data_IF_217259288392
#
_entry.id   IF_217259288392
#
_cell.length_a   1.000
_cell.length_b   1.000
_cell.length_c   1.000
_cell.angle_alpha   90.00
_cell.angle_beta   90.00
_cell.angle_gamma   90.00
#
_symmetry.space_group_name_H-M   'P 1'
#
loop_
_entity.id
_entity.type
_entity.pdbx_description
1 polymer ?
#
# COMPACT_ATOMS: atom_id res chain seq x y z
N UNK A 1 15.89 22.65 11.27
CA UNK A 1 16.34 21.89 10.01
C UNK A 1 14.59 21.23 9.41
N UNK A 2 14.25 22.07 8.08
CA UNK A 2 13.17 22.26 7.61
C UNK A 2 12.78 20.84 6.80
N UNK A 3 13.79 19.84 6.20
CA UNK A 3 13.83 18.80 5.48
C UNK A 3 13.18 17.53 6.90
N UNK A 4 13.61 17.54 7.77
CA UNK A 4 12.78 16.98 8.80
C UNK A 4 11.96 16.95 9.06
N UNK A 5 11.76 18.00 9.51
CA UNK A 5 9.91 18.60 9.73
C UNK A 5 9.27 17.83 8.83
N UNK A 6 9.63 18.34 7.56
CA UNK A 6 8.54 18.30 6.20
C UNK A 6 8.53 16.64 6.09
N UNK A 7 9.70 15.69 6.24
CA UNK A 7 9.47 14.03 6.17
C UNK A 7 8.32 13.62 7.15
N UNK A 8 8.37 14.35 8.57
CA UNK A 8 7.53 13.71 9.46
C UNK A 8 5.75 14.04 9.17
N UNK A 9 5.63 15.67 8.76
CA UNK A 9 4.48 15.83 8.17
C UNK A 9 3.99 15.08 6.95
N UNK A 10 4.49 14.27 6.20
CA UNK A 10 4.21 13.68 5.32
C UNK A 10 4.01 12.29 6.21
N UNK A 11 5.08 11.65 6.87
CA UNK A 11 4.41 10.84 7.58
C UNK A 11 3.39 10.59 8.34
N UNK A 12 2.69 11.49 9.06
CA UNK A 12 1.39 11.73 9.51
C UNK A 12 0.67 11.89 8.76
N UNK A 13 0.65 12.53 7.65
CA UNK A 13 -0.03 12.55 6.82
C UNK A 13 -1.10 10.88 5.84
N UNK A 14 0.34 10.45 5.77
CA UNK A 14 -0.31 9.13 5.29
C UNK A 14 -0.21 8.01 6.54
N UNK A 15 -0.01 8.49 7.34
CA UNK A 15 -0.54 7.11 8.59
C UNK A 15 -2.11 7.86 9.09
N UNK A 16 -2.27 8.88 8.63
CA UNK A 16 -4.21 9.36 9.38
C UNK A 16 -4.93 9.19 8.33
N UNK A 17 -4.66 9.20 6.93
CA UNK A 17 -4.99 8.96 5.50
C UNK A 17 -5.30 7.55 5.84
N UNK A 18 -4.38 6.13 6.26
CA UNK A 18 -4.48 4.96 6.00
C UNK A 18 -5.19 4.66 7.16
N UNK A 19 -4.90 5.41 8.23
CA UNK A 19 -5.43 5.27 9.52
C UNK A 19 -7.50 4.89 9.12
N UNK A 20 -7.79 6.30 8.27
CA UNK A 20 -8.97 6.20 8.19
C UNK A 20 -9.50 5.38 7.11
N UNK A 21 -8.41 5.00 6.41
CA UNK A 21 -9.46 4.43 4.90
C UNK A 21 -9.12 2.83 5.55
N UNK A 22 -8.36 2.43 6.32
CA UNK A 22 -8.42 1.33 7.55
C UNK A 22 -9.62 0.77 7.67
N UNK A 23 -10.21 1.90 8.87
CA UNK A 23 -10.96 2.20 9.22
C UNK A 23 -12.49 1.84 8.74
N UNK A 24 -12.98 2.59 7.60
CA UNK A 24 -13.72 2.33 6.58
C UNK A 24 -13.69 1.15 5.75
N UNK A 25 -13.07 -0.08 5.64
CA UNK A 25 -12.57 -0.82 4.78
C UNK A 25 -12.92 -2.05 5.64
N UNK A 26 -12.94 -2.02 7.18
CA UNK A 26 -12.85 -3.17 7.97
C UNK A 26 -14.19 -3.20 8.18
N UNK A 27 -15.38 -2.83 7.58
CA UNK A 27 -16.42 -3.47 7.81
C UNK A 27 -17.07 -4.28 5.99
N UNK A 28 -16.41 -4.01 5.13
CA UNK A 28 -16.09 -4.28 3.64
C UNK A 28 -15.82 -6.02 3.19
N UNK A 29 -14.64 -5.83 4.51
CA UNK A 29 -13.64 -7.20 4.18
C UNK A 29 -12.66 -6.91 2.70
N UNK A 30 -11.96 -7.79 1.92
CA UNK A 30 -10.84 -7.21 0.98
C UNK A 30 -11.71 -7.40 -0.08
N UNK A 31 -12.64 -7.97 -0.51
CA UNK A 31 -13.47 -7.97 -1.74
C UNK A 31 -13.81 -6.33 -2.11
N UNK A 32 -14.56 -6.04 -0.94
CA UNK A 32 -15.00 -5.04 -0.57
C UNK A 32 -14.12 -3.77 -0.93
N UNK A 33 -12.84 -3.77 -0.30
CA UNK A 33 -11.52 -3.18 -0.52
C UNK A 33 -11.10 -2.58 -1.60
N UNK A 34 -11.29 -3.85 -2.40
CA UNK A 34 -10.41 -4.02 -4.03
C UNK A 34 -11.98 -2.68 -4.72
N UNK A 35 -12.77 -3.38 -4.65
CA UNK A 35 -14.11 -2.59 -5.26
C UNK A 35 -13.89 -1.44 -4.92
N UNK A 36 -14.08 -0.87 -3.76
CA UNK A 36 -13.86 0.36 -3.25
C UNK A 36 -13.09 1.17 -4.14
N UNK A 37 -11.70 0.88 -3.97
CA UNK A 37 -10.54 1.73 -4.47
C UNK A 37 -10.90 2.59 -5.87
N UNK A 38 -11.47 1.84 -7.30
CA UNK A 38 -11.65 2.32 -7.71
C UNK A 38 -10.67 3.46 -8.22
N UNK A 39 -9.33 3.07 -8.63
CA UNK A 39 -8.76 3.96 -9.08
C UNK A 39 -8.55 4.66 -10.29
N UNK A 40 -8.46 6.10 -10.75
CA UNK A 40 -8.26 6.35 -12.08
C UNK A 40 -7.74 5.49 -13.09
N UNK A 41 -7.97 5.39 -14.59
CA UNK A 41 -7.28 4.72 -15.20
C UNK A 41 -5.54 5.47 -15.51
N UNK A 42 -4.89 4.40 -15.48
CA UNK A 42 -3.02 4.82 -15.35
C UNK A 42 -3.45 5.66 -13.79
N UNK A 43 -3.89 5.81 -12.62
CA UNK A 43 -4.04 5.75 -11.49
C UNK A 43 -2.76 5.35 -10.45
N UNK A 44 -2.19 5.60 -9.70
CA UNK A 44 -1.04 4.71 -9.04
C UNK A 44 -1.97 4.46 -7.89
N UNK A 45 -1.55 3.10 -6.97
CA UNK A 45 -2.55 2.86 -6.17
C UNK A 45 -1.15 2.23 -5.31
N UNK A 46 -1.00 2.31 -4.21
CA UNK A 46 -0.10 2.24 -3.06
C UNK A 46 -0.29 1.19 -1.49
N UNK A 47 -0.13 -0.20 -2.07
CA UNK A 47 -0.09 -0.73 -0.82
C UNK A 47 0.94 -0.94 0.24
N UNK A 48 1.13 -0.11 1.33
CA UNK A 48 1.63 -0.45 2.83
C UNK A 48 1.75 -1.98 3.22
N UNK A 49 2.60 -2.50 3.51
CA UNK A 49 2.93 -4.15 4.19
C UNK A 49 2.14 -4.47 3.04
N UNK A 50 3.14 -4.83 2.09
CA UNK A 50 2.32 -5.52 0.96
C UNK A 50 2.40 -7.09 0.96
N UNK A 51 3.16 -7.79 1.97
CA UNK A 51 3.93 -9.14 1.86
C UNK A 51 4.16 -9.92 0.69
N UNK A 52 3.67 -10.74 0.61
CA UNK A 52 3.69 -11.59 -0.59
C UNK A 52 3.16 -11.00 -1.75
N UNK A 53 2.30 -9.97 -2.02
CA UNK A 53 1.70 -9.42 -3.09
C UNK A 53 0.26 -9.83 -3.13
N UNK A 54 -0.41 -10.89 -2.77
CA UNK A 54 -1.41 -11.48 -3.30
C UNK A 54 -2.89 -10.31 -3.00
N UNK A 55 -2.79 -9.26 -2.45
CA UNK A 55 -3.89 -8.56 -2.62
C UNK A 55 -2.99 -7.16 -3.30
N UNK A 56 -2.18 -6.81 -3.57
CA UNK A 56 -1.77 -6.28 -4.50
C UNK A 56 -2.09 -6.72 -6.05
N UNK A 57 -1.72 -7.78 -6.29
CA UNK A 57 -1.58 -8.63 -7.41
C UNK A 57 -3.81 -8.60 -7.91
N UNK A 58 -4.48 -9.24 -6.66
CA UNK A 58 -5.76 -8.76 -6.75
C UNK A 58 -6.56 -7.56 -7.43
N UNK A 59 -5.79 -6.73 -6.81
CA UNK A 59 -6.35 -5.27 -7.23
C UNK A 59 -5.62 -4.52 -8.89
N UNK A 60 -5.04 -5.03 -9.26
CA UNK A 60 -4.30 -5.02 -10.74
C UNK A 60 -4.95 -5.92 -11.64
N UNK A 61 -5.35 -7.03 -11.14
CA UNK A 61 -6.66 -7.87 -12.13
C UNK A 61 -8.11 -6.96 -11.87
N UNK A 62 -8.68 -6.38 -10.85
CA UNK A 62 -9.37 -5.26 -10.83
C UNK A 62 -9.63 -4.55 -11.96
N UNK A 63 -8.14 -4.06 -11.48
CA UNK A 63 -8.29 -2.51 -12.25
C UNK A 63 -6.97 -2.80 -13.03
N UNK A 64 -7.30 -3.17 -14.36
CA UNK A 64 -5.86 -3.51 -15.19
C UNK A 64 -5.05 -2.26 -16.27
N UNK A 65 -5.98 -1.35 -15.87
CA UNK A 65 -4.87 0.18 -15.76
C UNK A 65 -4.63 0.90 -14.86
N UNK A 66 -4.45 0.11 -13.93
CA UNK A 66 -3.71 0.95 -12.76
C UNK A 66 -2.22 1.15 -12.99
N UNK A 67 -1.67 1.54 -11.58
CA UNK A 67 -0.01 1.65 -11.66
C UNK A 67 -0.34 0.93 -10.08
N UNK A 68 0.57 -0.25 -9.93
CA UNK A 68 0.85 -0.68 -8.38
C UNK A 68 2.23 -0.76 -8.13
N UNK A 69 2.15 -0.07 -6.68
CA UNK A 69 3.22 0.25 -5.75
C UNK A 69 2.96 -0.90 -4.31
N UNK A 70 3.88 -1.69 -4.15
CA UNK A 70 4.01 -2.11 -2.73
C UNK A 70 5.47 -2.56 -2.06
N UNK A 71 5.10 -1.41 -0.44
CA UNK A 71 6.00 -1.77 0.31
C UNK A 71 6.45 -2.70 1.19
N UNK A 72 7.17 -2.94 1.46
CA UNK A 72 7.24 -3.92 2.96
C UNK A 72 8.51 -4.19 3.65
N UNK A 73 8.43 -4.38 4.96
CA UNK A 73 9.77 -4.06 5.22
C UNK A 73 10.85 -5.48 5.10
N UNK A 74 9.92 -6.63 4.61
CA UNK A 74 10.45 -8.05 5.19
C UNK A 74 11.17 -8.27 3.60
N UNK A 75 12.24 -8.28 3.26
CA UNK A 75 12.68 -8.59 1.81
C UNK A 75 12.25 -10.12 1.19
N UNK A 76 12.04 -10.92 2.29
CA UNK A 76 11.78 -12.33 1.87
C UNK A 76 10.37 -12.28 1.48
N UNK A 77 9.32 -11.46 2.06
CA UNK A 77 8.26 -11.41 1.30
C UNK A 77 8.46 -10.90 0.34
N UNK A 78 9.16 -9.85 -0.01
CA UNK A 78 9.03 -8.90 -1.11
C UNK A 78 9.89 -9.98 -2.79
N UNK A 79 10.97 -10.50 -2.35
CA UNK A 79 11.05 -11.43 -2.91
C UNK A 79 10.15 -12.65 -3.45
N UNK A 80 9.26 -13.31 -2.60
CA UNK A 80 8.29 -13.82 -3.71
C UNK A 80 7.16 -13.07 -3.96
N UNK A 81 7.02 -11.85 -3.47
CA UNK A 81 5.75 -11.05 -4.27
C UNK A 81 6.06 -10.82 -5.54
N UNK A 82 7.92 -10.32 -5.56
CA UNK A 82 8.35 -10.41 -7.21
C UNK A 82 7.97 -11.39 -8.22
N UNK A 83 8.02 -12.81 -7.68
CA UNK A 83 8.01 -13.98 -7.87
C UNK A 83 6.52 -14.45 -8.25
N UNK A 84 5.53 -13.70 -7.55
CA UNK A 84 3.83 -13.98 -7.70
C UNK A 84 3.27 -12.96 -8.98
N UNK A 85 4.03 -11.82 -9.06
CA UNK A 85 3.86 -10.30 -9.85
C UNK A 85 4.08 -11.45 -11.29
N UNK A 86 5.42 -11.61 -11.61
CA UNK A 86 5.93 -12.10 -12.43
C UNK A 86 5.12 -13.14 -13.13
N UNK A 87 4.50 -14.15 -12.54
CA UNK A 87 3.82 -15.84 -12.97
C UNK A 87 2.37 -14.80 -13.17
N UNK A 88 1.75 -13.35 -12.29
CA UNK A 88 0.78 -13.11 -13.16
C UNK A 88 1.15 -11.83 -14.34
N UNK A 89 2.72 -11.95 -14.74
CA UNK A 89 2.27 -11.17 -15.84
C UNK A 89 2.17 -9.69 -15.82
N UNK A 90 2.43 -9.23 -14.59
CA UNK A 90 2.28 -8.11 -14.04
C UNK A 90 3.67 -7.20 -13.96
N UNK A 91 4.73 -7.36 -13.80
CA UNK A 91 6.23 -6.93 -13.28
C UNK A 91 6.37 -5.06 -14.28
N UNK A 92 5.47 -5.49 -15.27
CA UNK A 92 5.98 -3.68 -16.28
C UNK A 92 5.08 -3.10 -15.20
N UNK A 93 3.90 -3.33 -14.56
CA UNK A 93 3.54 -2.13 -13.33
C UNK A 93 3.42 -2.19 -12.58
N UNK A 94 3.90 -3.31 -11.84
CA UNK A 94 4.25 -3.57 -10.35
C UNK A 94 5.54 -2.86 -9.98
N UNK A 95 5.88 -2.01 -8.67
CA UNK A 95 6.85 -2.12 -8.25
C UNK A 95 6.77 -1.84 -7.10
N UNK A 96 7.90 -2.92 -6.41
CA UNK A 96 7.78 -3.28 -4.93
C UNK A 96 8.99 -2.89 -4.10
N UNK A 97 9.00 -2.10 -3.26
CA UNK A 97 10.72 -1.70 -2.76
C UNK A 97 10.06 -2.31 -1.19
N UNK A 98 11.42 -2.08 -0.34
CA UNK A 98 11.71 -2.35 0.93
C UNK A 98 11.72 -0.84 1.80
N UNK A 99 10.81 -1.01 2.89
CA UNK A 99 10.06 0.05 3.26
C UNK A 99 10.00 0.03 4.88
N UNK A 100 10.45 0.84 5.81
CA UNK A 100 9.46 0.13 7.19
C UNK A 100 8.21 1.60 7.33
N UNK A 101 7.03 0.64 7.09
CA UNK A 101 5.02 1.71 6.85
C UNK A 101 5.45 2.97 7.56
N UNK A 102 5.83 2.85 9.03
CA UNK A 102 5.67 3.69 9.62
C UNK A 102 7.09 5.23 9.34
N UNK A 103 7.66 4.85 8.85
CA UNK A 103 9.01 5.61 8.29
C UNK A 103 9.20 5.70 6.73
N UNK A 104 8.93 5.26 5.50
CA UNK A 104 9.41 5.09 4.40
C UNK A 104 8.93 6.49 3.80
N UNK A 105 9.89 6.98 2.92
CA UNK A 105 9.52 8.35 1.99
C UNK A 105 9.15 7.58 0.49
N UNK A 106 8.40 7.89 0.14
CA UNK A 106 7.82 7.44 -1.59
C UNK A 106 8.53 7.94 -2.33
N UNK A 107 8.86 9.19 -2.47
CA UNK A 107 9.91 10.11 -3.40
C UNK A 107 10.57 9.12 -3.29
N UNK A 108 11.59 8.20 -2.42
CA UNK A 108 12.91 7.96 -2.35
C UNK A 108 12.84 6.71 -2.64
N UNK A 109 11.53 5.92 -2.83
CA UNK A 109 11.46 4.09 -3.26
C UNK A 109 10.82 4.60 -4.51
N UNK A 110 10.05 5.53 -4.59
CA UNK A 110 9.52 4.86 -6.44
C UNK A 110 9.57 6.53 -7.11
N UNK A 111 10.20 7.55 -6.40
CA UNK A 111 10.44 8.75 -7.39
C UNK A 111 9.06 9.57 -7.33
N UNK A 112 7.98 9.04 -6.67
CA UNK A 112 6.63 9.55 -6.09
C UNK A 112 6.25 10.11 -5.21
N UNK A 113 5.81 11.36 -4.68
CA UNK A 113 5.07 11.51 -3.32
C UNK A 113 4.14 11.43 -2.87
N UNK A 114 2.78 11.25 -4.01
CA UNK A 114 1.60 11.25 -3.78
C UNK A 114 0.81 9.80 -5.07
N UNK A 115 -0.16 9.74 -4.29
CA UNK A 115 -0.73 8.22 -5.12
C UNK A 115 -2.04 8.40 -4.69
N UNK A 116 -2.78 7.65 -6.05
CA UNK A 116 -4.35 8.28 -6.15
C UNK A 116 -5.06 7.05 -5.19
N UNK A 117 -4.67 6.14 -4.68
CA UNK A 117 -5.31 4.93 -4.01
C UNK A 117 -3.95 4.60 -2.91
N UNK A 118 -4.53 4.68 -1.35
CA UNK A 118 -3.73 3.79 -0.12
C UNK A 118 -3.99 3.52 0.24
N UNK A 119 -3.62 2.08 0.85
CA UNK A 119 -4.60 1.29 1.15
C UNK A 119 -3.55 0.22 2.16
N UNK A 120 -3.95 -0.79 3.28
CA UNK A 120 -2.90 -1.10 3.88
C UNK A 120 -3.96 -2.67 4.50
N UNK A 121 -3.59 -3.94 3.49
CA UNK A 121 -4.25 -5.14 3.38
C UNK A 121 -4.35 -5.88 4.61
N UNK A 122 -2.37 -5.75 4.87
CA UNK A 122 -1.97 -6.38 6.59
C UNK A 122 -3.13 -5.77 7.46
N UNK A 123 -3.03 -4.84 7.39
CA UNK A 123 -3.85 -3.96 8.93
C UNK A 123 -4.91 -4.22 8.98
N UNK A 124 -5.80 -4.99 7.69
CA UNK A 124 -7.02 -5.05 7.92
C UNK A 124 -7.44 -6.63 9.30
N UNK A 125 -6.35 -7.39 9.05
CA UNK A 125 -6.49 -8.64 9.83
C UNK A 125 -6.29 -8.01 11.07
N UNK A 126 -5.79 -7.10 11.38
CA UNK A 126 -4.70 -6.63 13.13
C UNK A 126 -5.83 -5.33 13.15
N UNK A 127 -6.94 -5.70 12.75
CA UNK A 127 -7.33 -3.84 13.04
C UNK A 127 -7.79 -3.73 14.73
N UNK A 128 -8.26 -5.33 15.51
CA UNK A 128 -8.71 -4.42 16.65
C UNK A 128 -7.93 -4.22 17.38
N UNK A 129 -6.42 -4.71 17.32
CA UNK A 129 -5.22 -4.36 18.16
C UNK A 129 -4.82 -3.19 17.89
N UNK A 130 -4.57 -2.78 16.27
CA UNK A 130 -4.47 -1.27 16.02
C UNK A 130 -5.49 -0.05 16.13
N UNK A 131 -6.38 -0.80 16.38
CA UNK A 131 -7.63 0.51 17.00
C UNK A 131 -7.44 0.64 18.56
N UNK A 132 -6.99 -0.47 18.99
CA UNK A 132 -6.70 -0.36 20.44
C UNK A 132 -5.25 0.77 20.80
N UNK A 133 -4.26 0.28 19.84
CA UNK A 133 -2.99 1.09 20.14
C UNK A 133 -2.85 2.44 20.06
N UNK A 134 -4.03 2.96 18.89
CA UNK A 134 -4.39 4.47 18.42
C UNK A 134 -5.32 4.84 19.91
N UNK A 135 -6.03 4.21 20.56
CA UNK A 135 -6.72 5.17 21.47
C UNK A 135 -5.86 5.43 22.81
#
# INVERSE_FOLDING_TARGET
MSGHGQLMDGVYRYQRHIYDLTRKYYLLGRDGLIADLNPPAGGAVLEIGCGTGRTLIAVGKAWPKARLYGVDISEAMLDTARASVARAGMADRVTLAQGDACGFDPQALFGRASFERVFISYALSMIPDWEAALQ
#
